data_IF_141104870330
#
_entry.id   IF_141104870330
#
_cell.length_a   1.000
_cell.length_b   1.000
_cell.length_c   1.000
_cell.angle_alpha   90.00
_cell.angle_beta   90.00
_cell.angle_gamma   90.00
#
_symmetry.space_group_name_H-M   'P 1'
#
loop_
_entity.id
_entity.type
_entity.pdbx_description
1 polymer ?
#
# COMPACT_ATOMS: atom_id res chain seq x y z
N UNK A 1 -8.00 -30.47 -6.21
CA UNK A 1 -8.44 -29.68 -5.66
C UNK A 1 -7.45 -28.89 -4.90
N UNK A 2 -7.92 -28.18 -3.54
CA UNK A 2 -6.79 -27.35 -2.88
C UNK A 2 -6.55 -28.27 -1.82
N UNK A 3 -5.40 -29.08 -1.68
CA UNK A 3 -4.56 -29.91 -0.80
C UNK A 3 -4.39 -29.68 0.25
N UNK A 4 -4.12 -28.11 0.53
CA UNK A 4 -3.13 -27.26 1.61
C UNK A 4 -3.63 -25.95 1.82
N UNK A 5 -3.67 -25.32 2.88
CA UNK A 5 -4.11 -23.57 3.37
C UNK A 5 -3.20 -23.29 4.46
N UNK A 6 -3.03 -21.87 4.92
CA UNK A 6 -2.04 -21.40 5.54
C UNK A 6 -1.90 -20.17 5.44
N UNK A 7 -2.32 -19.00 6.54
CA UNK A 7 -2.11 -18.26 6.87
C UNK A 7 -0.56 -17.20 7.21
N UNK A 8 0.32 -16.74 6.61
CA UNK A 8 1.51 -16.37 7.09
C UNK A 8 1.08 -14.87 7.69
N UNK A 9 1.42 -14.25 9.29
CA UNK A 9 1.41 -13.68 8.99
C UNK A 9 2.43 -12.90 9.85
N UNK A 10 2.58 -10.89 9.77
CA UNK A 10 3.77 -10.38 10.43
C UNK A 10 3.77 -10.64 12.25
N UNK A 11 4.59 -10.51 12.94
CA UNK A 11 4.63 -10.71 14.29
C UNK A 11 4.07 -9.83 15.01
N UNK A 12 3.91 -8.44 14.22
CA UNK A 12 2.85 -7.65 15.11
C UNK A 12 1.67 -7.33 15.05
N UNK A 13 0.86 -8.27 14.22
CA UNK A 13 -0.54 -8.05 14.15
C UNK A 13 -1.40 -9.15 15.25
N UNK A 14 -2.48 -8.73 14.82
CA UNK A 14 -3.63 -9.69 15.79
C UNK A 14 -3.98 -10.96 15.86
N UNK A 15 -3.98 -11.96 16.86
CA UNK A 15 -3.67 -13.17 16.39
C UNK A 15 -5.09 -14.42 15.69
N UNK A 16 -6.03 -13.32 15.76
CA UNK A 16 -7.24 -13.80 15.48
C UNK A 16 -7.19 -14.02 13.77
N UNK A 17 -6.20 -13.02 13.56
CA UNK A 17 -6.18 -12.74 11.91
C UNK A 17 -5.11 -13.86 11.35
N UNK A 18 -5.47 -15.34 12.18
CA UNK A 18 -4.89 -16.69 11.60
C UNK A 18 -6.08 -17.44 11.02
N UNK A 19 -7.55 -16.36 11.07
CA UNK A 19 -8.52 -16.57 11.03
C UNK A 19 -8.50 -16.30 9.59
N UNK A 20 -9.18 -16.86 8.44
CA UNK A 20 -9.25 -16.23 7.24
C UNK A 20 -10.42 -15.10 6.92
N UNK A 21 -11.38 -15.55 7.66
CA UNK A 21 -12.30 -14.32 7.44
C UNK A 21 -12.20 -12.99 8.05
N UNK A 22 -11.49 -13.48 9.15
CA UNK A 22 -11.10 -12.46 10.38
C UNK A 22 -10.07 -11.70 9.79
N UNK A 23 -8.54 -12.14 8.90
CA UNK A 23 -8.28 -11.14 8.15
C UNK A 23 -8.77 -10.32 7.12
N UNK A 24 -9.25 -11.11 5.95
CA UNK A 24 -10.12 -10.51 5.09
C UNK A 24 -11.13 -9.34 5.69
N UNK A 25 -11.91 -9.52 6.40
CA UNK A 25 -12.61 -8.86 6.99
C UNK A 25 -11.69 -7.34 7.65
N UNK A 26 -10.69 -7.37 8.16
CA UNK A 26 -10.18 -6.27 8.32
C UNK A 26 -9.28 -6.22 7.15
N UNK A 27 -9.13 -6.16 6.39
CA UNK A 27 -8.62 -6.02 4.96
C UNK A 27 -9.90 -5.21 4.52
N UNK A 28 -10.88 -5.82 4.44
CA UNK A 28 -12.07 -4.71 3.48
C UNK A 28 -12.14 -3.84 4.47
N UNK A 29 -12.50 -3.74 5.95
CA UNK A 29 -12.64 -2.97 6.61
C UNK A 29 -11.96 -1.58 6.44
N UNK A 30 -10.63 -1.91 6.25
CA UNK A 30 -9.44 -1.11 6.67
C UNK A 30 -9.67 0.17 4.68
N UNK A 31 -10.69 -0.48 4.15
CA UNK A 31 -10.92 -0.21 2.69
C UNK A 31 -11.69 0.93 2.50
N UNK A 32 -12.02 2.52 1.85
CA UNK A 32 -12.74 3.17 1.69
C UNK A 32 -13.77 3.30 0.96
N UNK A 33 -13.07 2.64 -0.45
CA UNK A 33 -13.63 3.25 -1.85
C UNK A 33 -13.96 1.73 -2.23
N UNK A 34 -15.57 1.45 -3.20
CA UNK A 34 -15.87 0.44 -3.23
C UNK A 34 -14.78 -0.23 -4.60
N UNK A 35 -13.76 0.22 -4.97
CA UNK A 35 -13.16 0.00 -6.35
C UNK A 35 -11.74 -0.45 -5.75
N UNK A 36 -11.50 -0.63 -4.72
CA UNK A 36 -10.09 -0.45 -3.73
C UNK A 36 -9.72 -2.32 -4.18
N UNK A 37 -8.37 -2.52 -4.55
CA UNK A 37 -7.91 -3.25 -4.65
C UNK A 37 -7.32 -4.13 -3.25
N UNK A 38 -8.19 -4.99 -3.04
CA UNK A 38 -8.57 -5.54 -1.62
C UNK A 38 -6.35 -6.55 -1.50
N UNK A 39 -6.19 -7.68 -2.55
CA UNK A 39 -5.51 -8.51 -2.66
C UNK A 39 -4.63 -8.46 -3.68
N UNK A 40 -3.80 -9.01 -3.51
CA UNK A 40 -2.72 -9.25 -5.04
C UNK A 40 -2.29 -10.97 -5.05
N UNK A 41 -2.49 -11.20 -6.20
CA UNK A 41 -2.37 -12.72 -6.26
C UNK A 41 -0.98 -13.08 -6.92
N UNK A 42 -0.51 -13.79 -6.57
CA UNK A 42 0.88 -14.58 -7.23
C UNK A 42 0.70 -15.93 -7.11
N UNK A 43 0.95 -16.97 -8.60
CA UNK A 43 0.44 -17.96 -9.07
C UNK A 43 2.09 -18.57 -8.97
N UNK A 44 2.26 -19.91 -8.57
CA UNK A 44 3.69 -20.12 -8.88
C UNK A 44 3.64 -21.47 -8.97
N UNK A 45 4.49 -22.17 -9.86
CA UNK A 45 4.11 -24.09 -10.64
C UNK A 45 4.87 -24.23 -8.83
N UNK A 46 4.27 -25.58 -8.39
CA UNK A 46 5.45 -26.70 -7.61
C UNK A 46 6.12 -27.54 -8.42
N UNK A 47 7.20 -27.68 -7.89
CA UNK A 47 8.29 -28.77 -8.76
C UNK A 47 7.37 -30.32 -8.14
N UNK A 48 7.07 -30.83 -9.19
CA UNK A 48 6.44 -32.11 -9.62
C UNK A 48 7.48 -33.24 -8.73
N UNK A 49 8.16 -33.18 -9.03
CA UNK A 49 9.73 -34.23 -8.48
C UNK A 49 9.47 -34.02 -6.68
N UNK A 50 8.68 -33.04 -6.14
CA UNK A 50 8.62 -32.53 -4.76
C UNK A 50 7.87 -32.92 -4.08
N UNK A 51 7.46 -33.48 -2.90
CA UNK A 51 6.45 -33.93 -2.03
C UNK A 51 5.90 -32.70 -1.29
N UNK A 52 4.64 -33.03 -0.73
CA UNK A 52 3.98 -32.09 -0.25
C UNK A 52 4.59 -31.27 1.01
N UNK A 53 5.33 -31.68 1.70
CA UNK A 53 5.94 -30.96 2.56
C UNK A 53 7.42 -30.43 2.30
N UNK A 54 7.79 -30.54 1.48
CA UNK A 54 8.38 -29.58 0.87
C UNK A 54 8.04 -28.95 -0.15
N UNK A 55 7.27 -28.87 -0.72
CA UNK A 55 6.25 -27.65 -1.14
C UNK A 55 6.37 -26.86 -0.68
N UNK A 56 5.49 -26.86 0.80
CA UNK A 56 5.23 -25.80 2.22
C UNK A 56 6.48 -25.19 2.94
N UNK A 57 7.68 -26.10 2.77
CA UNK A 57 8.58 -26.17 3.17
C UNK A 57 9.12 -24.84 2.25
N UNK A 58 9.49 -24.37 1.16
CA UNK A 58 9.95 -23.42 -0.02
C UNK A 58 8.77 -22.57 0.01
N UNK A 59 7.28 -22.85 0.43
CA UNK A 59 6.41 -21.43 -0.04
C UNK A 59 6.92 -20.85 1.44
N UNK A 60 7.24 -21.93 2.60
CA UNK A 60 7.27 -21.20 3.73
C UNK A 60 8.74 -19.73 3.70
N UNK A 61 9.51 -20.47 3.30
CA UNK A 61 10.76 -20.02 3.53
C UNK A 61 10.20 -18.43 1.55
N UNK A 62 9.87 -18.87 0.64
CA UNK A 62 9.93 -17.70 0.09
C UNK A 62 8.90 -16.83 0.67
N UNK A 63 7.62 -17.40 1.00
CA UNK A 63 6.38 -16.18 1.54
C UNK A 63 6.97 -15.21 2.88
N UNK A 64 8.50 -15.96 3.69
CA UNK A 64 8.34 -15.43 5.36
C UNK A 64 9.69 -14.16 4.92
N UNK A 65 10.16 -14.49 3.89
CA UNK A 65 11.31 -13.79 3.39
C UNK A 65 11.08 -12.54 2.69
N UNK A 66 10.35 -13.01 1.49
CA UNK A 66 9.69 -11.92 0.34
C UNK A 66 8.71 -10.80 1.12
N UNK A 67 7.62 -11.57 1.84
CA UNK A 67 6.45 -11.39 1.83
C UNK A 67 6.10 -10.85 3.25
N UNK A 68 6.17 -11.58 4.03
CA UNK A 68 5.64 -11.48 5.78
C UNK A 68 7.17 -10.17 6.44
N UNK A 69 8.10 -10.82 5.80
CA UNK A 69 9.02 -9.77 6.54
C UNK A 69 9.41 -8.47 5.88
N UNK A 70 8.59 -8.30 4.71
CA UNK A 70 7.74 -6.87 4.60
C UNK A 70 6.93 -6.23 4.89
N UNK A 71 5.94 -7.06 5.36
CA UNK A 71 4.89 -6.05 6.22
C UNK A 71 3.69 -6.88 5.67
N UNK A 72 3.85 -7.63 4.51
CA UNK A 72 2.26 -8.16 4.15
C UNK A 72 1.87 -9.01 4.98
N UNK A 73 0.53 -9.73 5.06
CA UNK A 73 0.09 -11.00 5.61
C UNK A 73 -0.08 -11.64 4.28
N UNK A 74 -0.13 -12.96 4.54
CA UNK A 74 -0.14 -14.02 2.89
C UNK A 74 -0.90 -15.16 3.60
N UNK A 75 -1.87 -15.47 2.33
CA UNK A 75 -2.85 -16.35 2.55
C UNK A 75 -2.53 -17.63 1.45
N UNK A 76 -2.25 -18.36 1.91
CA UNK A 76 -1.99 -19.67 0.67
C UNK A 76 -2.69 -20.66 0.52
N UNK A 77 -2.94 -21.28 -0.51
CA UNK A 77 -3.42 -22.67 -0.52
C UNK A 77 -2.81 -22.78 -2.29
N UNK A 78 -2.70 -24.50 -1.50
CA UNK A 78 -1.99 -25.27 -2.75
C UNK A 78 -3.27 -25.96 -3.47
N UNK A 79 -3.06 -26.23 -4.29
CA UNK A 79 -3.66 -27.08 -5.67
C UNK A 79 -3.21 -28.30 -5.76
N UNK A 80 -3.59 -29.45 -6.00
CA UNK A 80 -2.77 -30.17 -6.81
C UNK A 80 -4.32 -30.99 -7.67
N UNK A 81 -4.23 -31.40 -8.74
CA UNK A 81 -5.10 -32.37 -9.35
C UNK A 81 -4.53 -32.88 -10.55
N UNK A 82 -4.22 -34.54 -9.66
CA UNK A 82 -4.12 -35.42 -10.20
C UNK A 82 -2.38 -35.48 -10.54
N UNK A 83 -1.78 -35.17 -9.78
CA UNK A 83 -0.21 -34.45 -9.98
C UNK A 83 0.61 -34.12 -11.21
N UNK A 84 -0.34 -33.03 -12.22
CA UNK A 84 0.06 -32.85 -13.06
C UNK A 84 0.42 -31.24 -13.24
N UNK A 85 -0.31 -30.79 -12.52
CA UNK A 85 0.00 -29.12 -12.29
C UNK A 85 0.31 -28.76 -11.26
N UNK A 86 0.86 -29.23 -9.88
CA UNK A 86 0.63 -28.56 -8.77
C UNK A 86 1.36 -27.44 -8.67
N UNK A 87 0.37 -26.03 -8.02
CA UNK A 87 0.56 -24.95 -7.74
C UNK A 87 0.30 -24.19 -6.29
N UNK A 88 0.39 -23.19 -6.18
CA UNK A 88 0.19 -22.49 -5.10
C UNK A 88 -0.82 -21.17 -5.14
N UNK A 89 -1.77 -20.79 -4.83
CA UNK A 89 -1.80 -19.46 -4.84
C UNK A 89 -1.70 -18.92 -3.54
N UNK A 90 -1.03 -17.42 -4.04
CA UNK A 90 -0.97 -16.57 -2.81
C UNK A 90 -0.86 -15.57 -2.56
N UNK A 91 -2.54 -15.36 -1.67
CA UNK A 91 -2.93 -14.16 -1.68
C UNK A 91 -2.37 -12.95 -0.69
N UNK A 92 -1.64 -11.84 -1.10
CA UNK A 92 -1.22 -10.83 -0.09
C UNK A 92 -1.94 -9.54 0.09
N UNK A 93 -2.15 -9.52 1.20
CA UNK A 93 -2.13 -7.52 1.35
C UNK A 93 -1.53 -6.62 0.65
N UNK A 94 -2.48 -5.67 0.26
CA UNK A 94 -1.80 -4.37 -0.22
C UNK A 94 -1.32 -3.00 0.31
N UNK A 95 -1.86 -3.32 1.68
CA UNK A 95 -2.22 -1.97 2.78
C UNK A 95 -0.72 -2.56 3.73
N UNK A 96 0.33 -1.38 3.74
CA UNK A 96 1.38 -1.85 4.51
C UNK A 96 0.41 -1.77 6.28
N UNK A 97 1.37 -2.35 7.03
CA UNK A 97 1.20 -2.10 8.64
C UNK A 97 2.44 -1.03 9.05
N UNK A 98 2.04 -0.64 10.54
CA UNK A 98 2.74 0.30 10.99
C UNK A 98 3.56 -0.74 12.26
N UNK A 99 4.51 -0.65 13.10
CA UNK A 99 5.03 -0.89 14.12
C UNK A 99 3.97 -1.47 15.16
N UNK A 100 2.95 -1.31 15.10
CA UNK A 100 1.68 -1.42 16.33
C UNK A 100 1.15 -2.34 15.51
N UNK A 101 0.99 -3.22 14.09
CA UNK A 101 0.17 -3.98 13.54
C UNK A 101 -1.29 -3.00 12.78
N UNK A 102 -1.11 -1.82 12.79
CA UNK A 102 -2.10 -1.08 12.37
C UNK A 102 -2.16 -0.54 10.80
N UNK A 103 -3.12 -1.09 10.15
CA UNK A 103 -3.15 -0.64 8.75
C UNK A 103 -2.62 1.14 8.59
N UNK A 104 -1.46 0.82 7.53
CA UNK A 104 -1.31 2.52 7.15
C UNK A 104 -2.77 3.10 5.78
N UNK A 105 -2.27 4.30 5.54
CA UNK A 105 -3.00 4.60 4.01
C UNK A 105 -2.07 4.11 3.26
N UNK A 106 -2.62 3.30 1.95
CA UNK A 106 -1.74 4.15 0.56
C UNK A 106 -1.22 5.04 0.26
N UNK A 107 -1.90 6.04 0.70
CA UNK A 107 -1.80 7.19 -0.03
C UNK A 107 -1.84 8.91 1.58
N UNK A 108 -0.53 9.47 1.17
CA UNK A 108 -0.38 10.41 1.71
C UNK A 108 -1.64 11.79 1.32
N UNK A 109 -1.91 12.53 1.94
CA UNK A 109 -2.75 13.49 1.87
C UNK A 109 -1.62 14.57 1.28
N UNK A 110 -1.50 15.27 0.11
CA UNK A 110 -0.55 16.07 -0.32
C UNK A 110 -1.23 17.67 -0.91
N UNK A 111 -1.02 18.52 -0.26
CA UNK A 111 -1.14 19.99 -0.10
C UNK A 111 -0.13 20.40 -1.29
N UNK A 112 -1.66 21.36 -2.06
CA UNK A 112 -0.35 22.11 -3.12
C UNK A 112 -0.04 23.44 -2.35
N UNK A 113 1.30 23.71 -2.33
CA UNK A 113 1.75 25.03 -1.67
C UNK A 113 2.33 26.02 -2.71
N UNK A 114 2.56 27.22 -2.56
CA UNK A 114 2.88 28.16 -3.19
C UNK A 114 4.05 29.23 -2.49
N UNK A 115 5.02 29.26 -3.56
CA UNK A 115 6.14 30.05 -3.35
C UNK A 115 6.36 31.34 -4.37
N UNK A 116 5.98 32.60 -4.62
CA UNK A 116 6.12 33.41 -5.70
C UNK A 116 5.13 32.77 -6.55
N UNK A 117 5.62 32.52 -7.80
CA UNK A 117 5.07 31.63 -9.06
C UNK A 117 5.52 30.10 -8.96
N UNK A 118 6.14 29.84 -8.18
CA UNK A 118 6.58 28.28 -8.08
C UNK A 118 5.38 27.21 -6.95
N UNK A 119 4.75 26.24 -7.85
CA UNK A 119 3.83 25.42 -7.08
C UNK A 119 4.44 24.17 -7.06
N UNK A 120 4.21 23.91 -5.46
CA UNK A 120 4.43 21.99 -4.97
C UNK A 120 3.90 21.61 -3.93
N UNK A 121 3.99 20.13 -4.29
CA UNK A 121 2.83 19.52 -3.33
C UNK A 121 4.18 18.65 -1.92
N UNK A 122 3.40 19.05 -1.17
CA UNK A 122 3.96 18.57 0.41
C UNK A 122 2.78 17.93 1.29
N UNK A 123 3.32 16.79 1.56
CA UNK A 123 2.66 16.17 3.24
C UNK A 123 2.52 16.98 3.95
N UNK A 124 1.76 16.49 5.18
CA UNK A 124 1.59 17.68 6.05
C UNK A 124 2.95 17.66 7.34
N UNK A 125 3.78 16.70 7.24
CA UNK A 125 5.13 16.97 7.74
C UNK A 125 6.28 17.62 7.07
N UNK A 126 6.18 17.20 5.86
CA UNK A 126 7.03 17.99 5.06
C UNK A 126 6.80 19.43 4.76
N UNK A 127 5.38 19.68 5.09
CA UNK A 127 5.00 21.43 5.20
C UNK A 127 5.60 21.77 6.43
N UNK A 128 5.96 21.61 7.17
CA UNK A 128 6.63 22.35 8.63
C UNK A 128 8.21 22.89 8.42
N UNK A 129 8.34 21.84 7.72
CA UNK A 129 9.78 22.80 7.11
C UNK A 129 9.38 23.77 5.81
N UNK A 130 8.72 22.99 5.04
CA UNK A 130 8.81 24.01 3.30
C UNK A 130 8.27 25.26 3.73
N UNK A 131 7.68 25.42 5.00
CA UNK A 131 6.95 26.86 5.85
C UNK A 131 7.44 27.51 6.43
N UNK A 132 9.07 27.45 7.18
CA UNK A 132 9.86 27.88 7.17
C UNK A 132 10.59 28.63 5.90
N UNK A 133 10.96 27.81 4.96
CA UNK A 133 11.33 27.99 3.75
C UNK A 133 9.98 29.06 2.38
N UNK A 134 9.07 30.05 3.14
CA UNK A 134 9.05 30.69 2.86
C UNK A 134 7.25 30.26 2.11
N UNK A 135 6.86 28.79 1.79
CA UNK A 135 5.94 28.25 1.36
C UNK A 135 4.86 27.88 1.89
N UNK A 136 3.65 28.98 1.48
CA UNK A 136 2.51 28.96 2.27
C UNK A 136 1.49 27.81 1.22
N UNK A 137 0.17 27.09 1.86
CA UNK A 137 -0.77 26.26 1.66
C UNK A 137 -1.72 27.20 0.92
N UNK A 138 -2.24 27.03 -0.24
CA UNK A 138 -3.57 27.62 -0.98
C UNK A 138 -4.54 27.51 -0.29
N UNK A 139 -5.86 28.61 -0.13
CA UNK A 139 -6.93 28.12 -0.24
C UNK A 139 -7.85 28.95 -0.96
N UNK A 140 -9.23 28.56 -1.22
CA UNK A 140 -10.36 29.04 -2.03
C UNK A 140 -10.46 30.60 -1.27
N UNK A 141 -10.27 32.04 -1.86
CA UNK A 141 -11.17 33.56 -1.44
C UNK A 141 -11.80 33.96 -2.56
N UNK A 142 -12.73 34.88 -2.14
CA UNK A 142 -13.85 35.19 -2.89
C UNK A 142 -12.87 36.48 -3.97
N UNK A 143 -12.69 36.51 -4.59
CA UNK A 143 -12.50 37.58 -6.05
C UNK A 143 -13.64 38.20 -7.03
N UNK A 144 -14.65 38.99 -6.03
CA UNK A 144 -15.93 39.15 -6.73
C UNK A 144 -16.88 38.25 -5.97
N UNK A 145 -17.62 37.66 -7.62
CA UNK A 145 -18.50 35.79 -7.60
C UNK A 145 -17.72 34.74 -7.70
N UNK A 146 -16.57 35.13 -7.75
CA UNK A 146 -15.56 33.73 -8.34
C UNK A 146 -14.66 33.05 -7.01
N UNK A 147 -14.55 31.96 -6.77
CA UNK A 147 -13.79 31.21 -5.81
C UNK A 147 -12.41 30.57 -6.50
N UNK A 148 -11.29 31.97 -5.80
CA UNK A 148 -10.09 31.56 -6.61
C UNK A 148 -8.92 31.18 -5.28
N UNK A 149 -8.25 30.55 -5.66
CA UNK A 149 -6.93 29.84 -4.79
C UNK A 149 -5.83 30.52 -4.75
N UNK A 150 -5.45 30.88 -3.44
CA UNK A 150 -4.00 31.85 -3.65
C UNK A 150 -3.38 31.48 -2.20
N UNK A 151 -2.70 32.00 -2.05
CA UNK A 151 -1.81 31.67 -0.54
C UNK A 151 -2.37 33.31 0.26
N UNK A 152 -2.17 33.13 1.65
CA UNK A 152 -3.08 34.07 2.43
C UNK A 152 -2.06 35.25 3.19
N UNK A 153 -0.75 35.02 2.15
CA UNK A 153 -0.22 37.04 2.00
C UNK A 153 -1.00 37.21 0.68
N UNK A 154 -1.25 36.59 -0.58
CA UNK A 154 -1.67 37.28 -1.65
C UNK A 154 -2.92 37.40 -0.96
N UNK A 155 -3.97 36.81 -0.80
CA UNK A 155 -4.97 37.38 -0.53
C UNK A 155 -5.31 38.49 0.74
N UNK A 156 -4.26 38.67 1.52
CA UNK A 156 -4.07 39.75 2.10
C UNK A 156 -3.61 40.99 1.58
N UNK A 157 -2.85 41.13 0.99
CA UNK A 157 -2.52 41.70 0.12
C UNK A 157 -3.52 42.43 -0.63
N UNK A 158 -4.84 42.03 -1.42
CA UNK A 158 -5.75 42.24 -1.69
C UNK A 158 -6.77 42.10 -0.93
N UNK A 159 -6.82 42.19 0.43
CA UNK A 159 -8.08 42.26 1.13
C UNK A 159 -8.96 41.07 1.15
N UNK A 160 -8.88 40.61 0.45
CA UNK A 160 -9.85 39.53 0.10
C UNK A 160 -10.16 38.09 1.59
N UNK A 161 -11.51 37.86 1.19
CA UNK A 161 -12.38 37.16 2.26
C UNK A 161 -12.13 35.48 1.90
N UNK A 162 -11.34 34.68 3.06
CA UNK A 162 -11.64 33.10 2.44
C UNK A 162 -13.25 32.38 2.83
N UNK A 163 -12.81 31.93 1.46
CA UNK A 163 -14.09 31.25 0.82
C UNK A 163 -14.15 29.53 1.34
N UNK A 164 -12.88 29.37 2.17
CA UNK A 164 -12.98 27.45 1.93
C UNK A 164 -11.78 27.34 3.36
N UNK A 165 -12.49 26.37 4.21
CA UNK A 165 -11.32 26.19 5.67
C UNK A 165 -10.20 25.20 5.03
N UNK A 166 -10.14 24.39 3.48
CA UNK A 166 -9.74 23.38 3.65
C UNK A 166 -8.54 23.55 2.11
N UNK A 167 -6.91 23.49 2.51
CA UNK A 167 -6.07 24.07 1.49
C UNK A 167 -6.64 23.40 0.17
N UNK A 168 -5.95 23.79 -0.82
CA UNK A 168 -5.85 22.88 -2.47
C UNK A 168 -4.97 21.69 -2.21
N UNK A 169 -5.57 20.85 -2.10
CA UNK A 169 -4.38 19.26 -2.45
C UNK A 169 -4.61 18.78 -3.50
N UNK A 170 -3.87 17.76 -3.53
CA UNK A 170 -3.58 17.12 -4.87
C UNK A 170 -4.63 16.20 -5.21
N UNK A 171 -5.44 15.17 -6.02
CA UNK A 171 -6.55 14.81 -6.19
C UNK A 171 -6.52 13.71 -5.38
N UNK A 172 -5.08 13.00 -5.37
CA UNK A 172 -4.93 11.57 -4.95
C UNK A 172 -4.02 11.29 -3.99
N UNK A 173 -3.57 12.26 -3.70
CA UNK A 173 -1.93 12.42 -2.64
C UNK A 173 -0.91 11.80 -2.94
N UNK A 174 -0.15 11.51 -2.38
CA UNK A 174 1.24 11.02 -2.84
C UNK A 174 0.92 9.29 -2.38
N UNK A 175 1.46 8.71 -3.07
CA UNK A 175 1.93 6.51 -2.96
C UNK A 175 2.27 6.82 -1.68
N UNK A 176 2.29 5.95 -1.06
CA UNK A 176 3.11 5.28 0.37
C UNK A 176 4.00 4.71 -0.30
N UNK A 177 5.52 5.26 0.04
CA UNK A 177 6.31 4.37 -0.71
C UNK A 177 6.62 2.98 -0.80
N UNK A 178 6.27 2.58 0.87
CA UNK A 178 5.82 0.92 0.25
C UNK A 178 4.95 0.35 -0.41
N UNK A 179 3.58 1.34 -0.36
CA UNK A 179 2.53 0.57 -1.78
C UNK A 179 3.77 0.86 -3.15
N UNK A 180 4.12 1.84 -3.12
CA UNK A 180 4.98 1.83 -4.33
C UNK A 180 6.18 0.97 -4.69
N UNK A 181 7.04 1.01 -3.99
CA UNK A 181 7.64 -0.50 -3.74
C UNK A 181 6.87 -1.83 -4.42
N UNK A 182 6.00 -2.02 -3.56
CA UNK A 182 5.49 -3.21 -3.47
C UNK A 182 4.39 -3.17 -5.05
N UNK A 183 3.95 -2.20 -5.67
CA UNK A 183 3.33 -1.72 -6.78
C UNK A 183 4.25 -1.52 -8.17
N UNK A 184 5.68 -1.73 -7.68
CA UNK A 184 6.79 -1.04 -9.15
C UNK A 184 7.14 -2.63 -9.85
N UNK A 185 6.94 -2.64 -11.02
CA UNK A 185 7.46 -3.80 -12.18
C UNK A 185 9.10 -4.49 -11.56
N UNK A 186 9.41 -3.86 -11.08
CA UNK A 186 11.08 -4.52 -10.57
C UNK A 186 10.66 -5.52 -9.40
N UNK A 187 9.51 -5.29 -8.54
CA UNK A 187 8.90 -6.35 -7.37
C UNK A 187 8.56 -7.32 -7.92
N UNK A 188 7.89 -7.27 -8.90
CA UNK A 188 7.99 -8.48 -10.18
C UNK A 188 8.83 -9.58 -10.22
N UNK A 189 10.30 -8.72 -10.93
CA UNK A 189 11.08 -9.76 -11.37
C UNK A 189 11.90 -9.96 -9.64
N UNK A 190 12.14 -9.09 -8.84
CA UNK A 190 12.28 -9.80 -7.22
C UNK A 190 11.62 -10.97 -7.01
N UNK A 191 10.24 -11.14 -7.02
CA UNK A 191 9.57 -12.45 -6.79
C UNK A 191 10.10 -14.09 -7.57
N UNK A 192 10.17 -13.18 -8.57
CA UNK A 192 10.73 -14.41 -9.91
C UNK A 192 11.94 -15.18 -9.23
N UNK A 193 12.32 -14.11 -9.16
CA UNK A 193 14.09 -14.58 -8.99
C UNK A 193 14.13 -15.60 -7.20
N UNK A 194 13.59 -14.55 -6.48
CA UNK A 194 13.56 -15.39 -5.70
C UNK A 194 12.86 -16.86 -5.38
N UNK A 195 11.72 -16.84 -6.33
CA UNK A 195 11.22 -18.15 -6.44
C UNK A 195 11.86 -18.71 -7.17
N UNK A 196 12.76 -19.16 -8.39
CA UNK A 196 13.38 -19.69 -8.58
C UNK A 196 15.00 -20.17 -7.79
N UNK A 197 15.45 -19.12 -6.92
CA UNK A 197 16.39 -19.75 -6.03
C UNK A 197 16.27 -19.99 -4.83
N UNK A 198 14.26 -20.48 -4.43
CA UNK A 198 13.89 -21.38 -3.63
C UNK A 198 14.08 -23.00 -4.21
N UNK A 199 13.68 -23.08 -5.38
CA UNK A 199 13.07 -24.02 -6.31
C UNK A 199 14.22 -24.48 -7.02
N UNK A 200 15.44 -23.97 -7.09
CA UNK A 200 16.46 -24.75 -7.50
C UNK A 200 17.56 -25.20 -6.63
N UNK A 201 17.31 -25.66 -5.16
CA UNK A 201 17.59 -25.97 -4.57
C UNK A 201 18.52 -27.25 -4.14
#
# INVERSE_FOLDING_TARGET
GCVYSEIFLPTNVPTEWQDRAELWNAVEAAEKSKDSQLARELIVALPIELQIDEWKSILKTFITENCVDKGMCADVSIHDTDGHNPHAHILLTMRPLDDKGKWQAKTQKEYLCKRGDDEQGFTADEFKSAQADGWEKQYQYFVGKKKIYMTPSEAKAQSLERASKNPKSTRYGRQNPICAEWNSEEQITVWRKAWEDVTNV
#
